data_IF_265125841135
#
_entry.id   IF_265125841135
#
_cell.length_a   1.000
_cell.length_b   1.000
_cell.length_c   1.000
_cell.angle_alpha   90.00
_cell.angle_beta   90.00
_cell.angle_gamma   90.00
#
_symmetry.space_group_name_H-M   'P 1'
#
loop_
_entity.id
_entity.type
_entity.pdbx_description
1 polymer ?
#
# COMPACT_ATOMS: atom_id res chain seq x y z
N UNK A 1 16.10 -3.72 0.68
CA UNK A 1 14.61 -4.18 0.78
C UNK A 1 14.41 -4.03 -1.53
N UNK A 2 13.22 -4.97 -1.32
CA UNK A 2 13.43 -5.31 -2.56
C UNK A 2 11.95 -5.47 -2.77
N UNK A 3 10.87 -4.51 -3.61
CA UNK A 3 9.40 -4.92 -3.40
C UNK A 3 8.86 -4.68 -5.15
N UNK A 4 8.57 -5.74 -5.22
CA UNK A 4 7.82 -5.06 -6.49
C UNK A 4 5.77 -5.64 -6.22
N UNK A 5 5.14 -3.96 -7.18
CA UNK A 5 3.96 -3.93 -6.83
C UNK A 5 3.07 -4.02 -8.25
N UNK A 6 2.69 -4.98 -8.96
CA UNK A 6 2.03 -4.90 -10.39
C UNK A 6 0.22 -5.02 -9.57
N UNK A 7 -0.22 -5.18 -11.21
CA UNK A 7 -1.70 -5.24 -11.49
C UNK A 7 -2.45 -6.71 -12.47
N UNK A 8 -2.99 -6.92 -11.94
CA UNK A 8 -3.85 -8.25 -13.08
C UNK A 8 -3.80 -8.20 -14.88
N UNK A 9 -4.44 -6.47 -14.46
CA UNK A 9 -3.99 -5.49 -15.88
C UNK A 9 -3.43 -4.63 -16.21
N UNK A 10 -3.59 -3.36 -16.94
CA UNK A 10 -2.81 -2.47 -17.12
C UNK A 10 -3.98 -1.36 -17.58
N UNK A 11 -4.82 -1.54 -18.21
CA UNK A 11 -6.03 -1.37 -18.66
C UNK A 11 -7.46 -1.56 -18.02
N UNK A 12 -8.12 -1.35 -17.55
CA UNK A 12 -9.28 -1.72 -17.14
C UNK A 12 -11.32 -0.98 -17.29
N UNK A 13 -12.28 -1.84 -17.65
CA UNK A 13 -13.15 -1.05 -17.87
C UNK A 13 -14.06 -1.18 -17.06
N UNK A 14 -15.44 -0.22 -16.69
CA UNK A 14 -16.33 0.01 -16.13
C UNK A 14 -16.62 -1.62 -15.49
N UNK A 15 -16.89 -1.59 -14.10
CA UNK A 15 -17.30 -2.91 -13.25
C UNK A 15 -16.25 -3.98 -13.46
N UNK A 16 -14.64 -3.97 -14.12
CA UNK A 16 -13.81 -4.67 -14.05
C UNK A 16 -13.49 -4.67 -12.42
N UNK A 17 -13.73 -6.06 -11.73
CA UNK A 17 -12.38 -5.91 -10.42
C UNK A 17 -10.73 -5.74 -10.36
N UNK A 18 -10.21 -4.89 -10.00
CA UNK A 18 -8.71 -4.58 -9.66
C UNK A 18 -7.86 -5.97 -9.22
N UNK A 19 -7.04 -6.65 -9.06
CA UNK A 19 -6.23 -7.68 -8.36
C UNK A 19 -4.80 -6.67 -8.60
N UNK A 20 -4.43 -6.72 -6.95
CA UNK A 20 -3.25 -6.02 -6.92
C UNK A 20 -2.23 -6.88 -6.20
N UNK A 21 -0.37 -7.42 -6.99
CA UNK A 21 0.05 -8.41 -6.70
C UNK A 21 1.07 -7.56 -5.76
N UNK A 22 1.53 -8.03 -5.06
CA UNK A 22 3.39 -7.61 -4.18
C UNK A 22 4.02 -8.58 -3.48
N UNK A 23 5.37 -8.45 -4.22
CA UNK A 23 6.23 -9.70 -3.70
C UNK A 23 7.65 -8.80 -3.10
N UNK A 24 7.43 -8.96 -2.04
CA UNK A 24 9.33 -9.00 -1.79
C UNK A 24 10.56 -10.00 -1.63
N UNK A 25 11.37 -9.51 -1.39
CA UNK A 25 13.02 -10.36 -2.07
C UNK A 25 13.11 -11.19 -0.76
N UNK A 26 12.93 -10.39 0.21
CA UNK A 26 12.69 -10.97 1.86
C UNK A 26 11.91 -10.42 2.42
N UNK A 27 11.33 -10.83 3.71
CA UNK A 27 10.46 -10.77 4.82
C UNK A 27 10.31 -9.07 4.91
N UNK A 28 9.39 -8.23 5.01
CA UNK A 28 8.85 -7.18 5.20
C UNK A 28 7.73 -6.56 6.01
N UNK A 29 7.46 -5.21 6.20
CA UNK A 29 6.69 -4.66 6.39
C UNK A 29 6.10 -3.97 5.21
N UNK A 30 4.67 -3.72 5.46
CA UNK A 30 3.80 -2.95 4.17
C UNK A 30 3.05 -1.96 4.39
N UNK A 31 2.91 -0.56 3.99
CA UNK A 31 1.69 0.03 3.55
C UNK A 31 1.56 -0.08 1.97
N UNK A 32 -0.06 -0.43 1.81
CA UNK A 32 -0.28 -0.42 0.19
C UNK A 32 -1.49 0.59 0.71
N UNK A 33 -1.17 1.28 -0.77
CA UNK A 33 -1.69 2.91 -0.90
C UNK A 33 -2.62 2.46 -2.30
N UNK A 34 -3.76 2.83 -2.57
CA UNK A 34 -4.32 3.52 -3.48
C UNK A 34 -4.40 4.90 -4.07
N UNK A 35 -4.41 5.21 -5.07
CA UNK A 35 -4.54 6.67 -5.13
C UNK A 35 -5.36 6.78 -6.54
N UNK A 36 -6.78 7.01 -6.38
CA UNK A 36 -7.40 7.56 -7.45
C UNK A 36 -7.49 8.58 -8.27
N UNK A 37 -8.23 8.75 -9.23
CA UNK A 37 -8.02 9.49 -10.62
C UNK A 37 -7.98 11.57 -9.79
N UNK A 38 -9.14 11.22 -8.96
CA UNK A 38 -8.94 12.75 -8.10
C UNK A 38 -7.58 13.24 -7.45
N UNK A 39 -6.86 12.33 -7.08
CA UNK A 39 -5.30 12.10 -6.60
C UNK A 39 -6.09 11.63 -4.66
N UNK A 40 -7.32 11.25 -4.23
CA UNK A 40 -7.27 10.83 -3.00
C UNK A 40 -6.43 9.40 -2.69
N UNK A 41 -6.34 9.84 -1.65
CA UNK A 41 -5.31 8.29 -1.12
C UNK A 41 -6.66 7.61 -0.16
N UNK A 42 -6.54 6.19 -0.23
CA UNK A 42 -6.96 4.83 0.52
C UNK A 42 -5.87 3.98 0.84
N UNK A 43 -5.81 3.80 1.92
CA UNK A 43 -4.80 2.82 2.31
C UNK A 43 -5.51 1.52 2.49
N UNK A 44 -5.20 0.35 1.57
CA UNK A 44 -5.94 -1.02 1.56
C UNK A 44 -5.42 -1.88 2.23
N UNK A 45 -4.11 -1.60 2.91
CA UNK A 45 -3.26 -2.87 4.00
C UNK A 45 -2.01 -1.31 4.51
N UNK A 46 -2.63 -1.96 5.82
CA UNK A 46 -3.43 -2.50 6.67
C UNK A 46 -4.58 -1.76 6.72
N UNK A 47 -5.87 -2.37 6.84
CA UNK A 47 -7.24 -1.76 7.09
C UNK A 47 -7.98 -2.48 7.97
N UNK A 48 -9.03 -1.68 8.50
CA UNK A 48 -9.93 -2.23 9.51
C UNK A 48 -9.82 -3.67 9.50
N UNK A 49 -10.07 -4.78 8.98
CA UNK A 49 -10.47 -6.27 8.95
C UNK A 49 -8.95 -7.08 9.35
N UNK A 50 -8.12 -6.75 8.35
CA UNK A 50 -6.47 -7.04 8.36
C UNK A 50 -5.80 -5.81 8.89
N UNK A 51 -4.57 -6.75 9.52
CA UNK A 51 -4.03 -5.31 11.05
C UNK A 51 -2.56 -6.10 10.70
N UNK A 52 -2.39 -6.91 10.10
CA UNK A 52 -1.12 -7.74 9.66
C UNK A 52 -0.65 -7.22 8.52
N UNK A 53 0.29 -6.93 8.52
CA UNK A 53 0.70 -5.14 7.67
C UNK A 53 2.40 -6.44 7.35
N UNK A 54 2.78 -7.54 8.04
CA UNK A 54 4.31 -8.54 7.57
C UNK A 54 3.88 -9.45 6.72
N UNK A 55 4.95 -9.14 5.52
CA UNK A 55 4.90 -9.96 4.40
C UNK A 55 6.19 -10.92 4.59
N UNK A 56 5.78 -12.07 4.04
CA UNK A 56 6.94 -13.53 3.37
C UNK A 56 7.58 -12.57 2.67
N UNK A 57 9.29 -12.83 2.19
CA UNK A 57 9.57 -12.96 1.24
C UNK A 57 9.46 -14.07 0.41
N UNK A 58 9.79 -13.75 -0.86
CA UNK A 58 9.52 -14.78 -2.19
C UNK A 58 7.93 -15.31 -2.69
N UNK A 59 7.16 -14.44 -1.52
CA UNK A 59 5.47 -14.96 -1.45
C UNK A 59 4.63 -13.79 -2.36
N UNK A 60 4.37 -14.18 -3.35
CA UNK A 60 3.01 -13.41 -4.00
C UNK A 60 2.11 -13.04 -3.24
N UNK A 61 1.58 -11.83 -2.91
CA UNK A 61 0.08 -11.70 -1.63
C UNK A 61 -0.79 -10.98 -2.96
N UNK A 62 -2.07 -11.82 -2.65
CA UNK A 62 -2.83 -10.82 -3.61
C UNK A 62 -3.95 -10.26 -2.51
N UNK A 63 -4.42 -8.81 -3.36
CA UNK A 63 -5.51 -7.68 -2.45
C UNK A 63 -6.24 -7.29 -3.58
N UNK A 64 -7.66 -7.33 -3.24
CA UNK A 64 -8.21 -7.87 -2.11
C UNK A 64 -7.81 -9.50 -2.02
N UNK A 65 -7.64 -9.76 -0.29
CA UNK A 65 -7.62 -11.12 -0.14
C UNK A 65 -9.18 -11.58 0.48
N UNK A 66 -9.25 -12.73 0.55
CA UNK A 66 -10.23 -13.54 1.35
C UNK A 66 -10.36 -13.00 2.93
N UNK A 67 -9.75 -12.38 3.59
CA UNK A 67 -9.57 -11.77 5.09
C UNK A 67 -10.54 -10.13 4.90
N UNK A 68 -10.04 -9.52 3.48
CA UNK A 68 -10.14 -8.51 2.96
C UNK A 68 -11.71 -7.92 2.76
N UNK A 69 -12.43 -6.88 3.66
CA UNK A 69 -13.77 -6.90 3.12
C UNK A 69 -13.83 -6.03 2.43
N UNK A 70 -13.66 -5.70 1.34
CA UNK A 70 -13.38 -4.51 -0.07
C UNK A 70 -13.05 -5.28 -1.18
N UNK A 71 -13.55 -4.66 -2.46
CA UNK A 71 -13.52 -4.79 -3.80
C UNK A 71 -13.14 -3.87 -4.05
N UNK A 72 -11.98 -3.43 -5.57
CA UNK A 72 -11.79 -2.55 -6.15
C UNK A 72 -12.26 -2.72 -7.60
N UNK A 73 -13.80 -2.02 -7.18
CA UNK A 73 -14.55 -2.16 -8.53
C UNK A 73 -14.24 -1.05 -9.21
N UNK A 74 -14.00 -1.18 -10.82
CA UNK A 74 -13.69 0.17 -11.66
C UNK A 74 -14.98 1.11 -11.96
N UNK A 75 -14.84 2.35 -11.47
CA UNK A 75 -16.05 3.10 -11.24
C UNK A 75 -15.76 4.47 -11.97
N UNK A 76 -17.20 5.00 -12.09
CA UNK A 76 -16.50 7.10 -12.55
C UNK A 76 -16.26 7.51 -11.19
N UNK A 77 -15.43 8.59 -11.68
CA UNK A 77 -14.68 9.18 -12.59
C UNK A 77 -13.37 8.28 -13.32
N UNK A 78 -13.10 7.89 -14.55
CA UNK A 78 -12.29 7.36 -15.30
C UNK A 78 -11.21 7.81 -15.28
N UNK A 79 -9.99 7.17 -15.91
CA UNK A 79 -8.63 7.62 -15.75
C UNK A 79 -7.46 7.14 -15.35
N UNK A 80 -6.57 8.04 -15.01
CA UNK A 80 -4.70 7.35 -14.55
C UNK A 80 -5.51 6.70 -13.00
N UNK A 81 -4.76 6.22 -12.26
CA UNK A 81 -4.91 5.43 -11.02
C UNK A 81 -3.63 4.93 -10.65
N UNK A 82 -3.25 4.87 -9.17
CA UNK A 82 -2.29 4.16 -8.98
C UNK A 82 -1.92 3.75 -7.66
N UNK A 83 -1.12 2.34 -7.49
CA UNK A 83 -1.04 1.80 -6.35
C UNK A 83 0.27 2.00 -5.77
N UNK A 84 0.29 2.55 -4.60
CA UNK A 84 2.13 2.69 -3.91
C UNK A 84 2.31 1.78 -2.64
N UNK A 85 3.57 0.96 -2.68
CA UNK A 85 3.66 0.03 -1.25
C UNK A 85 4.95 0.70 -1.15
N UNK A 86 4.62 1.25 0.34
CA UNK A 86 5.74 1.54 1.14
C UNK A 86 6.03 0.43 1.89
N UNK A 87 7.40 -0.08 1.95
CA UNK A 87 7.96 -0.90 2.73
C UNK A 87 9.47 -0.83 3.58
N UNK A 88 9.39 -1.80 4.72
CA UNK A 88 10.55 -1.68 5.61
C UNK A 88 11.21 -3.16 5.89
N UNK A 89 12.05 -3.46 6.32
CA UNK A 89 12.30 -4.70 6.99
C UNK A 89 12.00 -4.27 8.72
N UNK A 90 12.06 -3.05 8.88
CA UNK A 90 11.42 -2.98 10.28
C UNK A 90 10.07 -2.31 10.28
N UNK A 91 9.49 -2.32 11.78
CA UNK A 91 7.77 -1.57 10.95
C UNK A 91 7.93 -0.21 11.27
N UNK A 92 6.55 0.16 10.25
CA UNK A 92 6.70 1.12 9.76
C UNK A 92 5.89 2.69 10.45
N UNK A 93 6.19 3.69 10.26
CA UNK A 93 5.38 4.41 11.30
C UNK A 93 3.98 4.73 10.73
N UNK A 94 3.47 5.79 11.36
CA UNK A 94 1.80 5.91 11.57
C UNK A 94 1.63 6.66 10.57
N UNK A 95 0.60 6.44 9.41
CA UNK A 95 -0.22 7.96 9.02
C UNK A 95 -1.62 7.91 9.30
N UNK A 96 -1.74 9.43 9.49
CA UNK A 96 -3.60 9.38 9.86
C UNK A 96 -4.28 8.69 8.66
N UNK A 97 -5.43 8.25 9.43
CA UNK A 97 -6.16 7.70 8.31
C UNK A 97 -7.21 8.27 9.27
N UNK A 98 -8.77 7.70 8.21
CA UNK A 98 -10.19 7.40 9.12
C UNK A 98 -10.74 6.41 8.51
N UNK A 99 -11.58 5.62 9.34
CA UNK A 99 -11.99 4.69 9.11
C UNK A 99 -13.29 4.92 8.16
N UNK A 100 -13.58 4.36 6.98
CA UNK A 100 -14.68 4.30 6.09
C UNK A 100 -15.21 2.99 5.65
N UNK A 101 -14.91 1.93 5.97
CA UNK A 101 -15.45 0.65 6.15
C UNK A 101 -14.72 -0.49 5.59
N UNK A 102 -14.75 -0.91 4.32
CA UNK A 102 -13.61 -1.60 4.37
C UNK A 102 -12.31 -1.48 4.10
N UNK A 103 -11.77 -0.19 4.01
CA UNK A 103 -10.57 0.17 3.66
C UNK A 103 -10.33 1.66 4.52
N UNK A 104 -8.93 2.10 4.55
CA UNK A 104 -9.28 3.76 5.31
C UNK A 104 -8.89 4.85 4.82
N UNK A 105 -9.31 6.03 4.80
CA UNK A 105 -9.20 7.33 3.90
C UNK A 105 -7.71 7.85 4.49
N UNK A 106 -6.82 8.05 3.91
CA UNK A 106 -5.61 8.88 4.38
C UNK A 106 -5.68 10.47 4.36
N UNK A 107 -5.61 10.86 5.70
CA UNK A 107 -5.66 11.87 5.77
C UNK A 107 -4.51 12.89 6.46
N UNK A 108 -3.40 12.33 6.42
CA UNK A 108 -2.03 12.42 5.84
C UNK A 108 -1.72 12.88 4.41
N UNK A 109 -1.17 14.44 4.26
CA UNK A 109 -0.56 14.87 3.79
C UNK A 109 0.30 14.15 2.80
N UNK A 110 0.36 14.30 0.98
CA UNK A 110 0.91 13.09 0.11
C UNK A 110 2.29 13.17 -0.03
N UNK A 111 2.61 14.33 0.26
CA UNK A 111 4.69 14.69 0.51
C UNK A 111 4.48 14.23 1.53
N UNK A 112 3.97 13.91 2.77
CA UNK A 112 4.59 13.65 4.18
C UNK A 112 4.42 12.28 4.47
N UNK A 113 3.60 11.10 3.29
CA UNK A 113 3.70 9.58 4.09
C UNK A 113 5.27 9.15 3.90
N UNK A 114 5.74 9.63 2.32
CA UNK A 114 6.86 8.70 2.92
C UNK A 114 8.06 8.93 3.98
N UNK A 115 8.11 10.13 4.82
CA UNK A 115 8.87 10.11 5.76
C UNK A 115 7.86 10.01 6.77
N UNK A 116 6.83 9.59 7.39
CA UNK A 116 6.23 9.07 7.88
C UNK A 116 6.20 7.54 8.22
N UNK A 117 6.25 6.90 7.19
CA UNK A 117 6.27 5.43 6.90
C UNK A 117 7.68 5.07 7.62
N UNK A 118 8.77 6.11 6.28
CA UNK A 118 9.85 5.71 6.86
C UNK A 118 10.38 4.75 8.70
N UNK A 119 9.42 5.57 9.51
CA UNK A 119 9.82 4.84 10.78
C UNK A 119 11.01 5.53 11.42
N UNK A 120 11.50 6.06 10.99
CA UNK A 120 12.57 7.13 11.42
C UNK A 120 12.46 7.61 13.03
N UNK A 121 12.60 6.95 13.66
CA UNK A 121 12.38 7.79 15.23
C UNK A 121 13.18 7.82 15.77
N UNK A 122 14.01 8.81 15.89
CA UNK A 122 15.02 9.47 16.62
C UNK A 122 15.12 8.67 18.02
N UNK A 123 15.46 7.95 17.82
CA UNK A 123 15.91 6.77 19.64
C UNK A 123 17.26 7.82 19.76
N UNK A 124 17.33 7.87 21.46
CA UNK A 124 19.00 8.34 21.93
C UNK A 124 19.64 7.14 21.74
N UNK A 125 21.15 7.16 21.59
CA UNK A 125 21.95 6.07 21.16
C UNK A 125 21.98 5.27 22.46
N UNK A 126 21.43 3.70 22.47
CA UNK A 126 22.19 2.85 23.30
C UNK A 126 22.22 1.89 22.34
N UNK A 127 23.04 1.17 21.82
CA UNK A 127 23.19 -0.08 21.16
C UNK A 127 23.07 0.37 19.62
N UNK A 128 24.18 -0.23 18.71
CA UNK A 128 24.59 -0.50 17.03
C UNK A 128 23.24 -1.22 16.73
N UNK A 129 21.92 -0.53 16.36
CA UNK A 129 21.07 -1.42 15.52
C UNK A 129 21.55 -0.96 13.91
N UNK A 130 21.43 -2.42 13.05
CA UNK A 130 21.38 -2.45 11.50
C UNK A 130 20.61 -1.76 11.69
N UNK A 131 20.95 -0.67 10.18
CA UNK A 131 20.06 -0.12 9.62
C UNK A 131 18.84 -0.65 8.76
N UNK A 132 17.95 0.12 9.26
CA UNK A 132 16.77 -0.70 8.90
C UNK A 132 16.35 0.19 6.85
N UNK A 133 16.12 -1.24 6.67
CA UNK A 133 16.18 -0.69 4.66
C UNK A 133 14.74 -0.53 4.10
N UNK A 134 14.34 0.58 3.53
CA UNK A 134 13.19 0.96 3.01
C UNK A 134 13.47 0.97 1.69
N UNK A 135 12.12 1.09 1.03
CA UNK A 135 11.56 0.99 -0.06
C UNK A 135 10.24 1.22 -0.51
N UNK A 136 10.78 2.12 -1.36
CA UNK A 136 8.63 2.49 -2.20
C UNK A 136 9.07 2.06 -3.32
N UNK A 137 7.80 1.78 -3.85
CA UNK A 137 7.25 1.32 -5.14
C UNK A 137 6.30 1.81 -5.77
N UNK A 138 6.03 2.02 -6.71
CA UNK A 138 4.14 2.62 -7.91
C UNK A 138 4.04 1.60 -9.11
N UNK A 139 2.74 0.94 -8.88
CA UNK A 139 2.46 0.54 -10.19
C UNK A 139 1.01 1.76 -10.51
N UNK A 140 1.16 1.59 -12.15
CA UNK A 140 -0.45 3.01 -12.52
C UNK A 140 -1.14 1.71 -13.38
N UNK A 141 -2.21 2.16 -13.53
CA UNK A 141 -3.20 1.28 -14.16
C UNK A 141 -4.40 2.38 -14.45
N UNK A 142 -4.68 2.36 -16.00
CA UNK A 142 -5.71 3.05 -16.93
C UNK A 142 -7.23 2.56 -16.21
N UNK A 143 -8.28 3.04 -15.67
CA UNK A 143 -9.94 2.72 -15.62
C UNK A 143 -10.46 3.50 -16.92
N UNK A 144 -11.46 3.09 -17.20
CA UNK A 144 -12.16 3.54 -18.85
C UNK A 144 -13.53 2.61 -18.93
N UNK A 145 -14.77 3.35 -20.14
CA UNK A 145 -15.34 2.66 -20.35
C UNK A 145 -15.57 1.21 -21.11
#
# INVERSE_FOLDING_TARGET
>A
LIVNVWTDKKEYQSGEKIRIYIKGNKPFYAVVLHKDVKGELLQLLPNPYRKENYFNGGVIYEIPSGNDRFELEVSPPFGEESVSVYASTSPLGDINVKDIGGVYQVKTRHDDIGDRTRGVKLKEKTGSNAASEFFEERATLKTGR
#
